data_IF_303659203013
#
_entry.id   IF_303659203013
#
_cell.length_a   1.000
_cell.length_b   1.000
_cell.length_c   1.000
_cell.angle_alpha   90.00
_cell.angle_beta   90.00
_cell.angle_gamma   90.00
#
_symmetry.space_group_name_H-M   'P 1'
#
loop_
_entity.id
_entity.type
_entity.pdbx_description
1 polymer ?
#
# COMPACT_ATOMS: atom_id res chain seq x y z
N UNK A 1 -4.57 -4.28 22.92
CA UNK A 1 -4.70 -3.43 21.60
C UNK A 1 -6.08 -3.31 21.66
N UNK A 2 -6.69 -1.87 21.24
CA UNK A 2 -8.57 -1.37 21.42
C UNK A 2 -8.29 -0.78 20.12
N UNK A 3 -8.72 -1.66 18.77
CA UNK A 3 -9.50 -1.06 18.00
C UNK A 3 -10.05 0.05 17.54
N UNK A 4 -10.56 0.77 17.52
CA UNK A 4 -11.77 1.60 17.17
C UNK A 4 -12.26 1.41 15.74
N UNK A 5 -13.26 0.81 16.10
CA UNK A 5 -13.95 0.13 14.69
C UNK A 5 -14.77 0.94 13.51
N UNK A 6 -15.10 2.50 14.33
CA UNK A 6 -15.92 3.42 13.85
C UNK A 6 -14.91 4.48 13.16
N UNK A 7 -13.75 4.59 13.30
CA UNK A 7 -12.44 5.41 13.04
C UNK A 7 -11.90 4.31 11.70
N UNK A 8 -11.52 3.14 11.65
CA UNK A 8 -11.22 2.46 10.96
C UNK A 8 -12.38 2.31 9.75
N UNK A 9 -13.25 2.15 9.75
CA UNK A 9 -14.51 2.36 8.68
C UNK A 9 -14.88 4.00 7.81
N UNK A 10 -14.94 4.69 8.96
CA UNK A 10 -14.73 6.35 8.48
C UNK A 10 -13.52 6.62 7.67
N UNK A 11 -12.13 5.78 8.08
CA UNK A 11 -11.11 6.12 7.23
C UNK A 11 -11.27 5.21 5.84
N UNK A 12 -12.28 4.23 5.69
CA UNK A 12 -12.36 3.52 4.58
C UNK A 12 -13.45 3.80 3.55
N UNK A 13 -13.51 4.41 2.75
CA UNK A 13 -14.68 5.32 2.05
C UNK A 13 -15.46 4.23 1.38
N UNK A 14 -15.00 3.20 1.20
CA UNK A 14 -16.00 2.16 0.42
C UNK A 14 -17.29 1.73 2.10
N UNK A 15 -16.54 1.39 3.04
CA UNK A 15 -17.75 0.93 3.54
C UNK A 15 -19.01 1.58 3.83
N UNK A 16 -18.99 3.21 3.29
CA UNK A 16 -20.24 3.84 3.51
C UNK A 16 -21.37 2.86 2.49
N UNK A 17 -20.78 2.53 1.36
CA UNK A 17 -21.34 2.30 0.04
C UNK A 17 -21.78 0.74 0.03
N UNK A 18 -21.14 -0.19 0.49
CA UNK A 18 -21.10 -1.60 0.25
C UNK A 18 -21.22 -2.30 1.62
N UNK A 19 -21.98 -3.63 1.78
CA UNK A 19 -21.37 -4.62 2.73
C UNK A 19 -20.57 -5.31 2.95
N UNK A 20 -19.56 -5.15 2.40
CA UNK A 20 -17.93 -6.07 1.63
C UNK A 20 -17.94 -7.23 2.57
N UNK A 21 -18.44 -8.62 2.41
CA UNK A 21 -17.94 -9.58 2.95
C UNK A 21 -17.35 -10.38 1.88
N UNK A 22 -16.40 -9.46 0.76
CA UNK A 22 -15.55 -10.10 0.01
C UNK A 22 -14.43 -10.01 0.26
N UNK A 23 -13.55 -9.87 1.74
CA UNK A 23 -12.03 -8.78 2.18
C UNK A 23 -11.00 -10.23 1.66
N UNK A 24 -11.38 -11.12 1.24
CA UNK A 24 -10.27 -12.60 1.19
C UNK A 24 -9.67 -12.45 -0.10
N UNK A 25 -11.14 -11.89 -1.16
CA UNK A 25 -10.98 -11.84 -2.57
C UNK A 25 -9.47 -10.29 -2.76
N UNK A 26 -10.42 -9.74 -1.97
CA UNK A 26 -9.86 -8.18 -1.52
C UNK A 26 -10.51 -7.27 -1.09
N UNK A 27 -9.57 -6.72 -0.24
CA UNK A 27 -10.08 -5.83 0.88
C UNK A 27 -10.39 -4.13 0.26
N UNK A 28 -11.26 -3.58 0.57
CA UNK A 28 -11.36 -2.24 0.64
C UNK A 28 -9.67 -0.93 0.86
N UNK A 29 -10.09 -0.28 0.08
CA UNK A 29 -8.65 0.36 0.61
C UNK A 29 -9.13 1.71 1.22
N UNK A 30 -8.25 1.76 2.59
CA UNK A 30 -8.03 3.36 3.21
C UNK A 30 -7.86 4.36 2.72
N UNK A 31 -8.70 5.51 2.84
CA UNK A 31 -8.29 6.73 2.03
C UNK A 31 -6.80 7.47 1.78
N UNK A 32 -6.06 7.00 2.71
CA UNK A 32 -4.46 7.67 2.72
C UNK A 32 -4.25 6.75 1.86
N UNK A 33 -4.36 5.40 1.69
CA UNK A 33 -3.46 4.86 0.70
C UNK A 33 -3.75 4.77 -0.58
N UNK A 34 -5.19 5.11 -0.75
CA UNK A 34 -5.89 5.78 -2.27
C UNK A 34 -5.17 6.87 -2.38
N UNK A 35 -5.03 7.82 -1.64
CA UNK A 35 -4.47 9.06 -1.62
C UNK A 35 -3.19 9.13 -2.17
N UNK A 36 -2.21 7.99 -1.49
CA UNK A 36 -0.63 8.25 -1.54
C UNK A 36 -0.84 7.59 -2.89
N UNK A 37 -1.33 6.41 -3.67
CA UNK A 37 -1.45 5.79 -4.96
C UNK A 37 -1.59 6.67 -5.85
N UNK A 38 -3.03 7.83 -5.74
CA UNK A 38 -3.54 8.43 -6.92
C UNK A 38 -2.81 9.95 -6.76
N UNK A 39 -2.40 10.11 -6.00
CA UNK A 39 -1.21 11.35 -5.59
C UNK A 39 0.06 10.68 -6.53
N UNK A 40 0.55 9.95 -6.13
CA UNK A 40 1.87 9.68 -7.43
C UNK A 40 1.68 9.39 -8.12
N UNK A 41 0.55 8.82 -8.89
CA UNK A 41 0.38 9.07 -10.37
C UNK A 41 -0.11 10.49 -11.06
N UNK A 42 -0.37 11.31 -10.12
CA UNK A 42 -0.63 12.80 -10.38
C UNK A 42 0.32 13.09 -10.90
N UNK A 43 1.21 12.99 -9.91
CA UNK A 43 3.07 13.52 -9.88
C UNK A 43 3.33 13.13 -11.30
N UNK A 44 3.33 11.98 -11.25
CA UNK A 44 4.34 11.27 -12.30
C UNK A 44 3.50 12.10 -14.02
N UNK A 45 2.26 11.92 -14.09
CA UNK A 45 1.94 12.47 -15.25
C UNK A 45 1.49 14.18 -15.33
N UNK A 46 2.34 14.54 -14.29
CA UNK A 46 2.45 15.82 -14.31
C UNK A 46 3.97 16.37 -14.86
N UNK A 47 4.73 15.69 -14.19
CA UNK A 47 6.11 15.90 -14.16
C UNK A 47 7.57 14.99 -14.66
N UNK A 48 6.93 13.56 -15.05
CA UNK A 48 7.57 12.05 -15.46
C UNK A 48 7.98 11.41 -14.29
N UNK A 49 7.95 10.25 -14.25
CA UNK A 49 8.59 9.25 -13.50
C UNK A 49 9.31 9.41 -12.52
N UNK A 50 10.51 9.58 -13.30
CA UNK A 50 11.83 9.92 -12.69
C UNK A 50 12.31 11.18 -12.30
N UNK A 51 11.50 12.69 -12.48
CA UNK A 51 11.51 13.41 -11.56
C UNK A 51 10.66 13.20 -10.27
N UNK A 52 9.29 12.48 -10.75
CA UNK A 52 8.36 12.65 -9.34
C UNK A 52 9.14 11.20 -8.15
N UNK A 53 9.92 10.58 -8.76
CA UNK A 53 10.53 9.46 -7.44
C UNK A 53 11.33 10.23 -7.08
N UNK A 54 12.36 11.47 -7.38
CA UNK A 54 13.13 12.37 -7.08
C UNK A 54 12.64 13.30 -5.88
N UNK A 55 11.47 13.56 -6.01
CA UNK A 55 10.77 14.45 -5.15
C UNK A 55 9.97 13.83 -3.82
N UNK A 56 9.27 12.84 -4.19
CA UNK A 56 9.23 12.02 -2.95
C UNK A 56 10.16 11.08 -1.93
N UNK A 57 9.72 10.66 -0.80
CA UNK A 57 10.34 10.07 0.03
C UNK A 57 10.65 8.53 -0.94
N UNK A 58 11.91 7.86 -0.63
CA UNK A 58 12.62 7.00 -1.83
C UNK A 58 11.50 5.68 -1.63
N UNK A 59 11.56 5.51 -2.75
CA UNK A 59 10.98 3.86 -2.34
C UNK A 59 11.41 2.79 -1.87
N UNK A 60 12.74 2.76 -1.52
CA UNK A 60 13.81 2.07 -0.61
C UNK A 60 13.17 1.96 0.49
N UNK A 61 12.69 3.19 1.32
CA UNK A 61 12.37 2.92 2.62
C UNK A 61 11.34 2.26 2.88
N UNK A 62 10.43 1.58 1.75
CA UNK A 62 9.05 0.58 1.81
C UNK A 62 9.95 -0.79 2.02
N UNK A 63 11.34 -1.05 1.75
CA UNK A 63 11.64 -2.05 2.42
C UNK A 63 12.45 -2.46 4.09
N UNK A 64 12.39 -1.09 4.42
CA UNK A 64 12.70 -0.97 5.69
C UNK A 64 11.23 -1.12 6.46
N UNK A 65 10.36 -0.63 5.75
CA UNK A 65 8.86 -0.57 6.63
C UNK A 65 8.37 -1.76 6.87
N UNK A 66 8.79 -3.13 5.57
CA UNK A 66 8.45 -4.40 5.49
C UNK A 66 8.76 -5.03 6.37
N UNK A 67 10.35 -4.75 6.53
CA UNK A 67 11.01 -5.74 7.41
C UNK A 67 11.10 -5.61 9.07
N UNK A 68 10.22 -4.10 9.62
CA UNK A 68 9.97 -3.83 10.31
C UNK A 68 8.77 -4.83 10.72
N UNK A 69 7.61 -5.02 9.98
CA UNK A 69 6.42 -5.33 9.57
C UNK A 69 6.49 -7.13 10.40
N UNK A 70 7.82 -7.16 9.24
CA UNK A 70 7.96 -8.83 9.59
C UNK A 70 8.84 -9.47 10.32
N UNK A 71 9.60 -8.39 11.06
CA UNK A 71 10.57 -8.06 11.65
C UNK A 71 11.74 -9.49 11.53
N UNK A 72 12.46 -9.10 10.11
CA UNK A 72 13.25 -9.14 9.69
C UNK A 72 14.49 -8.33 8.85
N UNK A 73 15.30 -8.43 8.75
CA UNK A 73 16.04 -7.91 7.68
C UNK A 73 15.88 -7.13 6.61
N UNK A 74 16.48 -6.15 6.25
CA UNK A 74 15.75 -5.21 4.76
C UNK A 74 16.37 -6.54 3.88
N UNK A 75 17.51 -7.02 3.81
CA UNK A 75 18.29 -7.73 2.44
C UNK A 75 17.41 -8.79 2.59
N UNK A 76 16.50 -9.57 3.43
CA UNK A 76 15.76 -10.43 3.13
C UNK A 76 14.36 -9.94 2.56
N UNK A 77 14.26 -8.99 2.00
CA UNK A 77 12.91 -8.46 1.51
C UNK A 77 12.98 -8.65 -0.25
N UNK A 78 12.22 -8.96 -0.74
CA UNK A 78 12.01 -8.42 -2.17
C UNK A 78 10.43 -8.25 -2.72
N UNK A 79 10.45 -7.13 -3.40
CA UNK A 79 8.62 -6.76 -3.47
C UNK A 79 8.72 -7.23 -4.84
N UNK A 80 7.52 -7.89 -5.04
CA UNK A 80 7.09 -8.32 -6.00
C UNK A 80 5.70 -8.07 -6.19
N UNK A 81 4.55 -7.85 -7.53
CA UNK A 81 3.46 -7.15 -7.74
C UNK A 81 2.33 -8.35 -7.57
N UNK A 82 2.58 -9.39 -6.89
CA UNK A 82 1.54 -10.38 -6.13
C UNK A 82 2.23 -11.14 -5.45
N UNK A 83 1.90 -12.04 -4.73
CA UNK A 83 2.01 -13.15 -3.61
C UNK A 83 1.92 -14.38 -4.83
N UNK A 84 1.41 -14.77 -5.82
CA UNK A 84 1.32 -15.92 -6.43
C UNK A 84 2.73 -15.43 -7.48
N UNK A 85 3.29 -14.74 -7.99
CA UNK A 85 3.77 -14.11 -8.92
C UNK A 85 5.81 -14.22 -8.24
N UNK A 86 5.53 -13.83 -6.78
CA UNK A 86 6.08 -13.90 -5.77
C UNK A 86 6.55 -15.38 -5.81
N UNK A 87 6.19 -16.66 -5.17
CA UNK A 87 5.84 -17.98 -5.27
C UNK A 87 6.47 -18.74 -6.81
N UNK A 88 6.50 -18.21 -7.89
CA UNK A 88 6.68 -18.98 -8.99
C UNK A 88 8.12 -18.48 -9.45
N UNK A 89 8.94 -17.37 -8.51
CA UNK A 89 10.38 -17.32 -8.96
C UNK A 89 11.19 -17.67 -7.37
N UNK A 90 10.47 -18.42 -6.62
CA UNK A 90 11.30 -18.69 -5.59
C UNK A 90 11.98 -20.14 -6.00
#
# INVERSE_FOLDING_TARGET
MNLNINKAREETPGCENVLHFNNAGSSLMPQVVLDSMVGYLRLEAMMGGYEAAGKTESLETVYDRVAELLNCHRDEVALIENATRAWDMA
#
